data_IF_284780944664
#
_entry.id   IF_284780944664
#
_cell.length_a   1.000
_cell.length_b   1.000
_cell.length_c   1.000
_cell.angle_alpha   90.00
_cell.angle_beta   90.00
_cell.angle_gamma   90.00
#
_symmetry.space_group_name_H-M   'P 1'
#
loop_
_entity.id
_entity.type
_entity.pdbx_description
1 polymer ?
#
# COMPACT_ATOMS: atom_id res chain seq x y z
N UNK A 1 -22.02 -0.23 -10.86
CA UNK A 1 -21.51 -1.25 -11.50
C UNK A 1 -21.99 -2.62 -11.00
N UNK A 2 -22.53 -3.65 -11.39
CA UNK A 2 -23.23 -4.53 -10.89
C UNK A 2 -22.67 -6.00 -10.29
N UNK A 3 -22.96 -6.63 -8.94
CA UNK A 3 -22.50 -7.54 -9.05
C UNK A 3 -23.64 -8.33 -8.32
N UNK A 4 -24.04 -9.46 -9.77
CA UNK A 4 -25.03 -11.06 -9.32
C UNK A 4 -24.45 -11.81 -8.44
N UNK A 5 -24.72 -11.80 -7.41
CA UNK A 5 -24.36 -13.50 -6.74
C UNK A 5 -25.69 -14.27 -7.29
N UNK A 6 -24.89 -15.71 -7.68
CA UNK A 6 -25.89 -16.74 -7.50
C UNK A 6 -25.57 -17.89 -6.87
N UNK A 7 -26.27 -18.71 -5.89
CA UNK A 7 -26.27 -19.93 -5.32
C UNK A 7 -27.16 -20.78 -6.13
N UNK A 8 -26.70 -22.34 -5.81
CA UNK A 8 -27.19 -23.41 -6.14
C UNK A 8 -27.94 -23.85 -7.01
N UNK A 9 -27.07 -25.16 -7.23
CA UNK A 9 -28.15 -26.56 -7.90
C UNK A 9 -27.45 -28.02 -7.24
N UNK A 10 -27.90 -28.37 -6.38
CA UNK A 10 -27.63 -30.15 -5.60
C UNK A 10 -27.55 -31.16 -6.80
N UNK A 11 -26.33 -32.01 -7.13
CA UNK A 11 -26.49 -32.88 -7.51
C UNK A 11 -25.63 -34.35 -6.77
N UNK A 12 -26.66 -35.03 -5.99
CA UNK A 12 -26.22 -36.33 -5.40
C UNK A 12 -26.21 -37.57 -6.00
N UNK A 13 -25.22 -38.61 -5.72
CA UNK A 13 -24.35 -39.62 -5.89
C UNK A 13 -24.51 -40.00 -7.66
N UNK A 14 -23.75 -41.05 -8.21
CA UNK A 14 -23.23 -42.51 -7.56
C UNK A 14 -21.52 -42.87 -8.04
N UNK A 15 -20.56 -43.25 -7.10
CA UNK A 15 -19.95 -44.58 -7.42
C UNK A 15 -18.54 -44.84 -6.36
N UNK A 16 -18.80 -45.35 -5.12
CA UNK A 16 -17.94 -46.06 -5.10
C UNK A 16 -16.71 -46.69 -5.52
N UNK A 17 -15.42 -46.50 -5.71
CA UNK A 17 -14.53 -48.06 -5.88
C UNK A 17 -12.93 -46.88 -5.90
N UNK A 18 -12.12 -47.67 -5.28
CA UNK A 18 -10.73 -47.11 -5.35
C UNK A 18 -10.00 -46.12 -4.28
N UNK A 19 -10.71 -46.50 -2.97
CA UNK A 19 -9.82 -46.19 -1.52
C UNK A 19 -7.95 -46.49 -1.87
N UNK A 20 -7.53 -45.28 -2.75
CA UNK A 20 -6.12 -45.58 -2.49
C UNK A 20 -5.62 -44.13 -2.70
N UNK A 21 -4.69 -43.80 -1.78
CA UNK A 21 -4.59 -41.96 -1.68
C UNK A 21 -5.35 -41.02 -1.68
N UNK A 22 -6.05 -41.45 -0.22
CA UNK A 22 -6.25 -39.95 0.61
C UNK A 22 -5.54 -39.46 0.97
N UNK A 23 -4.34 -38.99 0.58
CA UNK A 23 -3.53 -37.25 0.73
C UNK A 23 -4.34 -36.60 1.31
N UNK A 24 -4.43 -36.02 2.48
CA UNK A 24 -5.10 -34.44 2.96
C UNK A 24 -4.03 -33.61 2.88
N UNK A 25 -3.25 -33.23 1.18
CA UNK A 25 -3.37 -32.22 0.82
C UNK A 25 -4.27 -31.54 0.71
N UNK A 26 -4.63 -30.97 2.33
CA UNK A 26 -5.37 -29.81 2.23
C UNK A 26 -4.49 -28.71 2.82
N UNK A 27 -4.20 -28.18 2.04
CA UNK A 27 -3.59 -26.90 2.01
C UNK A 27 -2.52 -26.45 2.48
N UNK A 28 -1.57 -27.05 2.16
CA UNK A 28 -0.21 -26.24 1.86
C UNK A 28 -0.19 -25.27 0.76
N UNK A 29 -0.66 -24.92 0.06
CA UNK A 29 -1.48 -24.21 -0.79
C UNK A 29 -2.25 -22.85 -0.77
N UNK A 30 -2.69 -23.03 0.83
CA UNK A 30 -3.94 -22.04 1.01
C UNK A 30 -2.95 -21.21 2.13
N UNK A 31 -1.98 -21.62 3.01
CA UNK A 31 -1.29 -21.06 3.99
C UNK A 31 0.13 -20.29 2.99
N UNK A 32 0.15 -20.11 1.71
CA UNK A 32 1.09 -19.47 1.41
C UNK A 32 0.81 -18.02 0.80
N UNK A 33 -0.30 -17.63 1.00
CA UNK A 33 -1.25 -16.47 0.83
C UNK A 33 -1.30 -15.53 1.95
N UNK A 34 -0.62 -15.87 3.30
CA UNK A 34 -0.75 -15.03 4.53
C UNK A 34 0.20 -14.83 5.34
N UNK A 35 1.34 -14.47 4.85
CA UNK A 35 2.71 -14.77 5.50
C UNK A 35 3.87 -14.39 5.04
N UNK A 36 3.69 -13.83 3.39
CA UNK A 36 4.58 -12.04 3.17
C UNK A 36 4.09 -11.46 3.67
N UNK A 37 4.12 -10.53 4.78
CA UNK A 37 4.12 -9.23 4.93
C UNK A 37 5.50 -9.18 3.83
N UNK A 38 4.68 -8.39 3.02
CA UNK A 38 5.61 -7.17 2.05
C UNK A 38 6.13 -6.11 2.77
N UNK A 39 7.04 -6.23 3.50
CA UNK A 39 8.09 -5.49 4.22
C UNK A 39 8.62 -4.71 2.96
N UNK A 40 8.41 -3.41 3.25
CA UNK A 40 8.94 -2.56 1.93
C UNK A 40 10.28 -2.74 0.83
N UNK A 41 10.47 -3.28 -0.06
CA UNK A 41 11.57 -4.19 -0.34
C UNK A 41 12.91 -2.60 -0.50
N UNK A 42 13.76 -3.64 0.16
CA UNK A 42 15.25 -2.61 -0.14
C UNK A 42 15.32 -1.79 -0.89
N UNK A 43 14.78 -2.23 -2.33
CA UNK A 43 15.04 -1.54 -3.69
C UNK A 43 14.03 -0.33 -3.59
N UNK A 44 12.61 -0.33 -2.76
CA UNK A 44 11.43 0.60 -2.81
C UNK A 44 11.91 1.67 -1.67
N UNK A 45 12.41 1.04 -0.73
CA UNK A 45 13.38 2.35 0.63
C UNK A 45 14.29 2.47 0.09
N UNK A 46 15.16 2.57 -0.46
CA UNK A 46 15.98 3.34 -1.70
C UNK A 46 15.38 4.41 -2.46
N UNK A 47 14.40 3.96 -3.36
CA UNK A 47 13.59 4.63 -4.52
C UNK A 47 12.79 5.52 -3.60
N UNK A 48 12.30 5.27 -2.40
CA UNK A 48 11.46 6.38 -2.01
C UNK A 48 12.56 7.54 -1.56
N UNK A 49 13.91 6.82 -0.31
CA UNK A 49 14.40 7.97 0.44
C UNK A 49 14.88 8.58 -0.67
N UNK A 50 15.72 8.14 -1.85
CA UNK A 50 16.36 9.30 -3.14
C UNK A 50 15.46 9.96 -3.76
N UNK A 51 14.34 9.62 -4.01
CA UNK A 51 13.33 10.82 -4.51
C UNK A 51 13.36 11.74 -3.65
N UNK A 52 12.75 11.41 -3.20
CA UNK A 52 12.49 12.53 -1.55
C UNK A 52 13.89 13.25 -0.99
N UNK A 53 14.53 12.69 -0.80
CA UNK A 53 16.00 13.29 -0.75
C UNK A 53 16.55 14.34 -1.55
N UNK A 54 16.06 13.72 -2.84
CA UNK A 54 17.10 14.71 -4.46
C UNK A 54 16.28 16.26 -4.12
N UNK A 55 14.99 15.79 -3.76
CA UNK A 55 14.22 16.94 -3.51
C UNK A 55 14.17 17.80 -2.66
N UNK A 56 14.68 17.57 -1.35
CA UNK A 56 14.60 18.34 -0.12
C UNK A 56 16.18 19.10 -0.49
N UNK A 57 17.31 18.81 -1.02
CA UNK A 57 18.35 19.00 -0.70
C UNK A 57 18.34 19.96 -1.82
N UNK A 58 17.04 20.20 -3.18
CA UNK A 58 16.94 21.39 -3.96
C UNK A 58 16.66 22.79 -3.05
N UNK A 59 16.08 21.78 -1.78
CA UNK A 59 15.33 23.39 -0.89
C UNK A 59 16.32 23.72 0.15
N UNK A 60 17.12 23.21 0.07
CA UNK A 60 18.57 23.19 1.49
C UNK A 60 17.70 22.80 2.69
N UNK A 61 16.63 21.51 2.75
CA UNK A 61 16.38 20.86 3.56
C UNK A 61 17.72 19.87 4.20
N UNK A 62 17.16 19.13 5.02
CA UNK A 62 17.91 17.94 5.70
C UNK A 62 17.70 16.40 4.96
N UNK A 63 17.95 15.70 4.46
CA UNK A 63 17.82 14.48 4.25
C UNK A 63 17.03 13.54 5.24
N UNK A 64 16.18 12.69 4.93
CA UNK A 64 15.25 12.08 5.94
C UNK A 64 16.11 10.78 5.69
N UNK A 65 15.54 10.26 6.84
CA UNK A 65 15.65 8.35 7.33
C UNK A 65 14.21 7.24 6.89
N UNK A 66 14.72 6.71 6.58
CA UNK A 66 13.53 5.30 6.83
C UNK A 66 12.89 5.05 8.07
N UNK A 67 11.28 4.98 8.35
CA UNK A 67 11.17 4.20 9.56
C UNK A 67 10.05 3.32 8.80
N UNK A 68 11.01 1.84 9.75
CA UNK A 68 9.77 0.66 9.76
C UNK A 68 8.27 1.25 10.47
N UNK A 69 8.72 1.74 11.39
CA UNK A 69 6.79 1.86 12.35
C UNK A 69 5.99 2.67 11.54
N UNK A 70 6.72 4.11 10.39
CA UNK A 70 6.07 4.18 9.78
C UNK A 70 5.64 3.99 8.18
N UNK A 71 6.43 2.88 7.88
CA UNK A 71 6.13 2.13 6.67
C UNK A 71 5.14 1.01 6.68
N UNK A 72 4.99 0.79 8.09
CA UNK A 72 4.61 -0.41 8.71
C UNK A 72 2.57 0.06 8.50
N UNK A 73 2.88 1.27 9.52
CA UNK A 73 1.74 2.57 9.81
C UNK A 73 0.70 2.54 8.29
N UNK A 74 1.67 3.28 7.09
CA UNK A 74 0.77 3.62 6.26
C UNK A 74 0.22 2.20 5.51
N UNK A 75 1.44 1.48 5.39
CA UNK A 75 0.46 -0.01 4.68
C UNK A 75 -0.59 -0.35 5.33
N UNK A 76 -1.10 -0.41 6.39
CA UNK A 76 -2.00 -0.88 7.40
C UNK A 76 -3.53 0.53 6.84
N UNK A 77 -3.29 1.74 6.77
CA UNK A 77 -4.06 2.43 6.21
C UNK A 77 -3.91 1.72 4.77
N UNK A 78 -2.80 2.20 3.66
CA UNK A 78 -3.42 1.79 2.60
C UNK A 78 -4.34 0.35 2.32
N UNK A 79 -3.83 -0.57 2.70
CA UNK A 79 -4.93 -1.57 2.88
C UNK A 79 -6.60 -1.75 3.23
N UNK A 80 -6.66 -0.53 3.75
CA UNK A 80 -8.30 -0.64 3.85
C UNK A 80 -8.77 0.19 2.24
N UNK A 81 -8.19 0.61 1.43
CA UNK A 81 -8.52 0.40 0.27
C UNK A 81 -9.50 1.99 0.23
N UNK A 82 -9.46 2.76 0.67
CA UNK A 82 -9.71 3.92 1.34
C UNK A 82 -9.05 5.16 0.87
N UNK A 83 -9.12 6.13 -0.10
CA UNK A 83 -9.14 6.79 -0.79
C UNK A 83 -9.32 8.43 0.26
N UNK A 84 -8.87 8.43 1.04
CA UNK A 84 -8.58 9.74 2.48
C UNK A 84 -8.10 9.72 2.97
N UNK A 85 -7.60 10.57 3.58
CA UNK A 85 -6.66 11.10 4.74
C UNK A 85 -6.89 10.80 5.60
N UNK A 86 -6.00 10.56 7.00
CA UNK A 86 -6.10 9.93 8.12
C UNK A 86 -6.48 10.93 9.50
N UNK A 87 -6.62 12.17 8.11
CA UNK A 87 -6.52 13.85 9.57
C UNK A 87 -5.71 13.43 10.13
N UNK A 88 -3.99 13.46 10.21
CA UNK A 88 -2.72 13.52 11.55
C UNK A 88 -3.11 12.26 12.64
N UNK A 89 -3.99 10.84 12.22
CA UNK A 89 -4.17 9.91 13.25
C UNK A 89 -3.92 9.09 12.62
N UNK A 90 -2.69 8.55 12.20
CA UNK A 90 -1.95 7.11 11.72
C UNK A 90 -1.75 6.06 12.62
N UNK A 91 -0.99 6.67 14.14
CA UNK A 91 -0.69 5.67 15.10
C UNK A 91 -1.26 6.59 15.84
N UNK A 92 -0.92 6.12 17.26
CA UNK A 92 -1.07 7.00 18.65
C UNK A 92 -0.37 8.74 18.83
N UNK A 93 0.82 8.72 17.71
CA UNK A 93 1.39 10.38 17.75
C UNK A 93 0.31 10.46 16.13
N UNK A 94 0.50 11.87 16.46
CA UNK A 94 0.50 12.51 14.98
C UNK A 94 1.44 12.87 13.97
N UNK A 95 1.34 12.34 12.89
CA UNK A 95 2.26 12.44 11.46
C UNK A 95 1.69 12.93 10.57
N UNK A 96 2.32 14.15 9.55
CA UNK A 96 2.00 14.53 8.41
C UNK A 96 1.74 13.37 7.24
N UNK A 97 0.86 13.40 6.23
CA UNK A 97 0.30 12.57 5.58
C UNK A 97 0.59 12.81 4.12
N UNK A 98 0.91 11.63 3.17
CA UNK A 98 0.64 12.34 1.47
C UNK A 98 0.10 10.70 1.37
N UNK A 99 -0.81 11.37 0.04
CA UNK A 99 -1.42 9.48 -0.63
C UNK A 99 -2.05 10.41 -1.77
N UNK A 100 -1.28 9.21 -2.86
CA UNK A 100 -1.63 9.08 -4.01
C UNK A 100 -2.60 7.83 -4.78
N UNK A 101 -3.24 8.34 -5.63
CA UNK A 101 -4.42 7.04 -5.89
C UNK A 101 -4.20 7.88 -7.74
N UNK A 102 -4.25 6.30 -8.48
CA UNK A 102 -4.24 6.55 -10.46
C UNK A 102 -4.67 5.06 -10.72
N UNK A 103 -5.07 5.44 -11.45
CA UNK A 103 -5.15 3.79 -12.50
C UNK A 103 -4.70 3.36 -13.05
N UNK A 104 -4.07 2.41 -12.42
CA UNK A 104 -3.08 1.31 -12.93
C UNK A 104 -1.67 1.42 -11.76
N UNK A 105 -0.83 0.62 -12.35
CA UNK A 105 0.68 0.77 -11.48
C UNK A 105 0.90 2.47 -11.69
N UNK A 106 1.25 3.30 -10.09
CA UNK A 106 2.16 4.07 -10.07
C UNK A 106 3.32 3.64 -10.05
N UNK A 107 4.72 3.99 -10.32
CA UNK A 107 6.15 4.69 -9.81
C UNK A 107 5.69 5.40 -8.15
N UNK A 108 7.29 5.05 -7.58
CA UNK A 108 7.35 5.31 -6.71
C UNK A 108 7.44 6.78 -6.87
N UNK A 109 8.45 7.29 -7.99
CA UNK A 109 9.34 8.61 -8.53
C UNK A 109 8.06 9.10 -9.11
N UNK A 110 7.02 8.56 -9.61
CA UNK A 110 5.57 9.08 -10.34
C UNK A 110 4.99 9.49 -8.91
N UNK A 111 4.71 9.30 -8.25
CA UNK A 111 4.32 9.51 -6.42
C UNK A 111 4.66 10.53 -6.23
N UNK A 112 5.79 10.65 -5.76
CA UNK A 112 6.65 11.52 -5.04
C UNK A 112 6.82 13.07 -6.15
N UNK A 113 6.67 12.77 -7.44
CA UNK A 113 6.86 14.22 -8.39
C UNK A 113 5.25 14.67 -8.06
N UNK A 114 4.38 14.17 -8.02
CA UNK A 114 3.33 14.49 -7.79
C UNK A 114 2.78 15.22 -6.80
N UNK A 115 3.41 15.49 -5.82
CA UNK A 115 3.41 17.10 -4.69
C UNK A 115 4.36 17.87 -5.27
N UNK A 116 5.25 17.87 -6.02
CA UNK A 116 5.95 19.10 -6.09
C UNK A 116 5.58 19.74 -7.48
N UNK A 117 4.40 19.19 -8.22
CA UNK A 117 3.95 19.62 -9.59
C UNK A 117 3.40 20.72 -9.48
N UNK A 118 2.95 21.26 -7.95
CA UNK A 118 2.63 22.61 -7.32
C UNK A 118 3.74 23.73 -7.19
N UNK A 119 4.66 23.45 -7.41
CA UNK A 119 5.82 24.22 -6.54
C UNK A 119 6.19 25.49 -6.98
N UNK A 120 5.65 25.54 -8.20
CA UNK A 120 5.97 26.87 -9.23
C UNK A 120 4.90 28.07 -8.83
N UNK A 121 3.55 27.52 -7.96
CA UNK A 121 2.29 28.03 -7.38
C UNK A 121 2.28 28.08 -5.77
N UNK A 122 3.29 27.62 -5.59
CA UNK A 122 3.66 27.95 -4.44
C UNK A 122 3.69 29.71 -3.34
N UNK A 123 2.69 30.26 -2.31
CA UNK A 123 3.30 31.76 -2.18
C UNK A 123 3.56 31.51 -0.54
N UNK A 124 4.84 31.80 -0.18
CA UNK A 124 4.90 31.68 1.54
C UNK A 124 4.49 32.86 1.83
N UNK A 125 4.08 34.12 1.33
CA UNK A 125 3.90 35.43 1.72
C UNK A 125 2.25 35.20 2.28
N UNK A 126 1.09 34.22 1.98
CA UNK A 126 -0.27 34.60 1.94
C UNK A 126 -0.80 34.52 3.25
N UNK A 127 0.69 33.79 4.78
CA UNK A 127 0.41 33.72 5.72
C UNK A 127 1.12 34.90 6.83
N UNK A 128 1.01 35.76 6.60
CA UNK A 128 1.73 36.85 7.91
C UNK A 128 0.05 37.33 8.08
N UNK A 129 -0.09 37.23 9.83
CA UNK A 129 -0.49 37.70 10.21
C UNK A 129 -0.45 38.91 11.30
#
# INVERSE_FOLDING_TARGET
MIFIARRSFLIVAIATILSFLYVPAASAHLQKRHASRRDTSLSDVYTFLSAHNAIRIQHGADSLTWSYTLADAAQLWVNQCEFRATNGQLLDTSYGEIIVAGSGEVSIETAVNAFVADEGTFRRSSYLW
#
